data_IF_593428113813
#
_entry.id   IF_593428113813
#
_cell.length_a   1.000
_cell.length_b   1.000
_cell.length_c   1.000
_cell.angle_alpha   90.00
_cell.angle_beta   90.00
_cell.angle_gamma   90.00
#
_symmetry.space_group_name_H-M   'P 1'
#
loop_
_entity.id
_entity.type
_entity.pdbx_description
1 polymer ?
#
# COMPACT_ATOMS: atom_id res chain seq x y z
N UNK A 1 26.66 15.26 13.46
CA UNK A 1 25.53 14.25 14.72
C UNK A 1 24.98 13.66 13.48
N UNK A 2 24.40 12.62 13.89
CA UNK A 2 23.43 11.28 13.30
C UNK A 2 22.27 10.98 13.60
N UNK A 3 21.04 11.21 13.18
CA UNK A 3 20.16 10.57 12.99
C UNK A 3 19.89 9.47 12.71
N UNK A 4 19.33 8.09 13.31
CA UNK A 4 18.91 7.04 12.09
C UNK A 4 17.55 7.56 12.37
N UNK A 5 17.12 6.98 10.90
CA UNK A 5 15.66 7.06 10.74
C UNK A 5 15.03 5.24 10.62
N UNK A 6 13.91 4.93 11.10
CA UNK A 6 13.32 3.31 10.44
C UNK A 6 12.32 3.62 10.22
N UNK A 7 11.99 3.24 9.14
CA UNK A 7 10.10 3.66 8.81
C UNK A 7 9.46 1.68 8.73
N UNK A 8 8.92 1.20 9.40
CA UNK A 8 8.21 0.27 9.64
C UNK A 8 6.68 -0.25 8.95
N UNK A 9 6.43 -1.27 7.74
CA UNK A 9 5.07 -1.49 7.68
C UNK A 9 4.27 -2.42 9.12
N UNK A 10 3.21 -1.95 10.08
CA UNK A 10 2.89 -2.39 11.36
C UNK A 10 1.59 -3.07 11.23
N UNK A 11 0.45 -2.22 9.71
CA UNK A 11 -0.92 -2.88 10.08
C UNK A 11 -1.17 -2.47 8.28
N UNK A 12 -2.68 -2.63 8.25
CA UNK A 12 -2.69 -2.15 6.49
C UNK A 12 -3.48 -0.80 6.93
N UNK A 13 -4.06 -0.80 8.55
CA UNK A 13 -4.49 0.80 8.38
C UNK A 13 -3.96 0.69 10.09
N UNK A 14 -4.40 2.63 10.36
CA UNK A 14 -4.35 2.76 11.77
C UNK A 14 -5.50 3.78 11.85
N UNK A 15 -6.09 3.64 12.95
CA UNK A 15 -7.14 4.82 13.55
C UNK A 15 -6.49 5.97 14.13
N UNK A 16 -5.90 6.93 13.28
CA UNK A 16 -5.00 7.80 13.83
C UNK A 16 -6.39 8.74 14.84
N UNK A 17 -7.90 8.99 14.12
CA UNK A 17 -8.05 9.76 15.33
C UNK A 17 -8.42 9.43 16.70
N UNK A 18 -8.68 8.41 16.69
CA UNK A 18 -8.49 7.40 17.90
C UNK A 18 -7.16 6.98 18.75
N UNK A 19 -5.89 6.80 17.71
CA UNK A 19 -4.46 7.18 18.15
C UNK A 19 -4.20 8.39 19.40
N UNK A 20 -4.64 9.59 18.20
CA UNK A 20 -4.64 11.27 18.99
C UNK A 20 -5.18 11.66 19.75
N UNK A 21 -5.99 10.79 19.93
CA UNK A 21 -6.92 11.27 21.50
C UNK A 21 -6.36 10.50 22.48
N UNK A 22 -5.69 9.36 22.10
CA UNK A 22 -5.59 8.65 23.73
C UNK A 22 -3.88 9.01 24.00
N UNK A 23 -2.77 9.45 22.65
CA UNK A 23 -1.35 9.37 22.88
C UNK A 23 -1.47 10.76 23.56
N UNK A 24 -2.04 11.61 24.28
CA UNK A 24 -2.40 13.01 24.92
C UNK A 24 -0.98 13.75 25.13
N UNK A 25 0.11 13.63 23.54
CA UNK A 25 1.05 14.50 23.19
C UNK A 25 0.55 15.58 22.36
N UNK A 26 0.77 16.90 22.40
CA UNK A 26 0.61 17.82 21.45
C UNK A 26 1.66 17.10 20.22
N UNK A 27 0.49 16.98 18.84
CA UNK A 27 1.25 16.74 17.66
C UNK A 27 2.44 18.00 16.87
N UNK A 28 2.97 17.55 16.18
CA UNK A 28 3.45 19.08 15.56
C UNK A 28 2.94 19.47 14.01
N UNK A 29 2.46 18.43 13.92
CA UNK A 29 1.61 18.39 12.53
C UNK A 29 0.46 17.39 12.50
N UNK A 30 -0.84 17.33 12.25
CA UNK A 30 -1.32 16.06 11.54
C UNK A 30 -2.68 16.59 10.94
N UNK A 31 -2.98 15.18 10.27
CA UNK A 31 -4.78 15.31 9.58
C UNK A 31 -5.31 14.12 9.74
N UNK A 32 -5.67 13.61 9.05
CA UNK A 32 -6.86 12.52 9.52
C UNK A 32 -5.83 11.13 9.08
N UNK A 33 -5.01 11.64 8.03
CA UNK A 33 -4.13 10.55 7.23
C UNK A 33 -2.83 9.77 7.92
N UNK A 34 -2.26 11.29 8.68
CA UNK A 34 -1.23 11.27 9.74
C UNK A 34 -0.68 12.32 10.30
N UNK A 35 -0.26 11.53 11.19
CA UNK A 35 0.07 12.56 12.30
C UNK A 35 2.06 12.49 12.96
N UNK A 36 2.45 13.76 12.85
CA UNK A 36 4.09 13.77 13.05
C UNK A 36 4.16 14.50 14.59
N UNK A 37 5.20 14.23 15.53
CA UNK A 37 5.27 15.05 16.48
C UNK A 37 6.95 15.17 16.42
N UNK A 38 7.23 16.32 17.33
CA UNK A 38 8.60 16.77 17.55
C UNK A 38 9.08 16.35 18.65
N UNK A 39 9.28 15.45 19.57
CA UNK A 39 10.04 15.42 21.19
C UNK A 39 11.05 16.23 20.90
N UNK A 40 11.17 17.17 20.73
CA UNK A 40 12.83 17.88 20.82
C UNK A 40 13.69 17.72 22.28
N UNK A 41 12.94 17.53 23.37
CA UNK A 41 13.34 17.42 24.34
C UNK A 41 14.58 16.73 24.19
N UNK A 42 13.80 15.38 23.28
CA UNK A 42 14.81 14.21 23.96
C UNK A 42 15.46 13.74 22.33
N UNK A 43 15.09 14.82 20.97
CA UNK A 43 15.58 14.78 20.19
C UNK A 43 15.12 13.55 19.26
N UNK A 44 13.78 13.09 19.67
CA UNK A 44 13.03 12.22 19.40
C UNK A 44 11.86 12.36 18.28
N UNK A 45 11.69 11.60 17.43
CA UNK A 45 10.86 12.10 16.16
C UNK A 45 9.68 10.83 15.86
N UNK A 46 8.43 11.00 15.60
CA UNK A 46 7.89 10.14 15.13
C UNK A 46 6.78 10.42 14.22
N UNK A 47 6.66 9.48 13.21
CA UNK A 47 5.60 9.66 12.36
C UNK A 47 4.75 8.57 12.11
N UNK A 48 3.74 8.52 12.23
CA UNK A 48 2.20 7.53 12.28
C UNK A 48 1.21 7.71 10.77
N UNK A 49 1.21 6.83 9.89
CA UNK A 49 0.32 7.05 8.87
C UNK A 49 -1.30 5.88 8.86
N UNK A 50 -1.76 6.86 8.23
CA UNK A 50 -3.08 5.70 8.83
C UNK A 50 -3.17 4.24 7.48
N UNK A 51 -1.95 4.73 6.47
CA UNK A 51 -1.54 3.29 5.75
C UNK A 51 -1.02 2.46 6.54
N UNK A 52 -0.84 2.49 7.73
CA UNK A 52 -0.07 1.23 8.67
C UNK A 52 1.41 1.75 9.08
N UNK A 53 1.76 2.55 8.26
CA UNK A 53 3.38 2.71 8.50
C UNK A 53 3.75 3.65 9.99
N UNK A 54 4.97 3.01 10.28
CA UNK A 54 5.12 4.30 11.66
C UNK A 54 6.83 4.55 11.32
N UNK A 55 6.97 5.50 11.41
CA UNK A 55 8.77 6.08 11.27
C UNK A 55 8.77 6.40 12.31
N UNK A 56 10.37 5.97 13.16
CA UNK A 56 10.76 6.26 14.06
C UNK A 56 12.03 7.07 13.52
N UNK A 57 12.77 8.51 14.28
CA UNK A 57 13.59 8.96 14.11
C UNK A 57 14.63 9.61 15.46
N UNK A 58 15.87 8.53 15.92
CA UNK A 58 16.38 8.59 16.98
C UNK A 58 15.91 8.12 17.70
N UNK A 59 15.17 6.88 18.17
CA UNK A 59 14.87 6.10 18.49
C UNK A 59 15.61 5.16 19.11
N UNK A 60 15.98 4.46 20.39
CA UNK A 60 15.86 3.37 20.87
C UNK A 60 15.28 2.10 20.58
N UNK A 61 15.67 0.92 20.64
CA UNK A 61 15.35 -0.40 20.51
C UNK A 61 14.18 -0.87 21.65
N UNK A 62 13.97 0.01 22.33
CA UNK A 62 13.13 -0.56 23.77
C UNK A 62 12.17 0.26 23.40
N UNK A 63 12.25 1.41 23.56
CA UNK A 63 11.33 2.73 23.19
C UNK A 63 10.63 2.05 21.64
N UNK A 64 10.71 1.91 20.77
CA UNK A 64 10.38 1.75 19.40
C UNK A 64 9.54 0.61 19.65
N UNK A 65 10.03 -0.54 20.51
CA UNK A 65 9.39 -2.04 20.95
C UNK A 65 8.10 -1.83 22.09
N UNK A 66 8.08 -0.33 22.61
CA UNK A 66 6.96 -0.40 24.05
C UNK A 66 6.03 0.33 22.78
N UNK A 67 6.73 1.42 21.70
CA UNK A 67 5.66 2.16 21.26
C UNK A 67 5.12 1.27 19.92
N UNK A 68 5.28 0.22 19.32
CA UNK A 68 4.97 -0.17 18.95
C UNK A 68 4.00 -1.72 18.92
N UNK A 69 4.28 -1.99 20.64
CA UNK A 69 2.96 -2.78 21.44
C UNK A 69 1.90 -1.58 21.75
N UNK A 70 2.15 -0.43 22.00
CA UNK A 70 1.08 0.55 21.77
C UNK A 70 0.13 0.81 21.04
N UNK A 71 0.77 1.25 19.42
CA UNK A 71 -0.04 1.43 18.18
C UNK A 71 -0.70 0.17 17.72
N UNK A 72 -0.24 -1.41 18.12
CA UNK A 72 -0.95 -1.96 17.33
C UNK A 72 -2.52 -2.03 17.70
N UNK A 73 -2.97 -1.46 18.61
CA UNK A 73 -4.29 -1.19 19.94
C UNK A 73 -5.09 0.09 18.61
N UNK A 74 -4.29 -0.13 17.86
CA UNK A 74 -5.10 0.99 17.05
C UNK A 74 -5.14 0.54 15.50
N UNK A 75 -4.53 -0.59 15.40
CA UNK A 75 -4.24 -1.49 13.66
C UNK A 75 -5.54 -1.78 13.82
N UNK A 76 -6.02 -1.81 12.46
CA UNK A 76 -6.73 -2.72 11.38
C UNK A 76 -6.22 -3.56 10.77
N UNK A 77 -6.30 -5.11 10.82
CA UNK A 77 -5.14 -5.80 10.16
C UNK A 77 -3.54 -5.71 10.65
N UNK A 78 -2.71 -6.35 11.29
CA UNK A 78 -1.69 -6.61 11.25
C UNK A 78 -1.13 -7.30 10.32
N UNK A 79 -0.09 -6.27 9.94
CA UNK A 79 0.68 -7.16 8.59
C UNK A 79 2.31 -7.81 9.89
N UNK A 80 2.24 -9.09 9.20
CA UNK A 80 3.10 -10.02 9.69
C UNK A 80 4.01 -10.65 8.71
N UNK A 81 5.10 -8.59 8.57
CA UNK A 81 5.94 -9.11 7.18
C UNK A 81 6.53 -8.11 7.80
N UNK A 82 8.45 -8.57 7.37
CA UNK A 82 9.66 -7.53 8.65
C UNK A 82 9.46 -5.97 6.93
N UNK A 83 8.40 -5.80 6.91
CA UNK A 83 9.04 -4.82 6.33
C UNK A 83 9.00 -3.79 6.98
N UNK A 84 10.39 -3.22 6.91
CA UNK A 84 11.74 -2.25 7.34
C UNK A 84 12.23 -1.11 6.49
N UNK A 85 12.58 0.26 6.14
CA UNK A 85 13.47 0.54 5.75
C UNK A 85 14.13 1.77 6.70
N UNK A 86 15.85 1.75 6.54
CA UNK A 86 16.66 2.48 7.36
C UNK A 86 17.26 3.75 6.07
N UNK A 87 17.52 4.45 7.20
CA UNK A 87 17.73 5.92 6.44
C UNK A 87 18.63 6.88 7.49
N UNK A 88 19.35 7.69 7.13
CA UNK A 88 20.20 8.44 8.41
C UNK A 88 20.27 9.88 7.91
N UNK A 89 20.09 10.74 9.00
CA UNK A 89 20.37 11.88 8.67
C UNK A 89 21.89 12.42 9.17
N UNK A 90 22.66 13.27 8.71
CA UNK A 90 24.01 13.50 8.97
C UNK A 90 24.08 15.43 8.62
N UNK A 91 24.09 15.69 10.10
CA UNK A 91 24.56 17.17 10.27
C UNK A 91 25.86 17.38 9.91
N UNK A 92 25.89 18.22 8.91
CA UNK A 92 27.18 19.01 8.10
C UNK A 92 27.18 20.69 8.46
N UNK A 93 27.61 21.48 9.19
CA UNK A 93 27.16 22.85 9.14
C UNK A 93 28.00 23.49 7.52
N UNK A 94 29.24 22.42 7.16
CA UNK A 94 29.59 23.13 5.67
C UNK A 94 28.64 23.09 4.76
N UNK A 95 27.64 22.49 4.64
CA UNK A 95 27.09 22.53 3.61
C UNK A 95 25.77 23.67 3.61
N UNK A 96 25.79 24.48 2.68
CA UNK A 96 24.46 24.97 2.41
C UNK A 96 22.88 24.96 1.75
N UNK A 97 22.63 23.30 1.52
CA UNK A 97 21.21 22.93 1.32
C UNK A 97 21.73 21.29 1.72
N UNK A 98 20.67 20.84 2.18
CA UNK A 98 20.38 19.33 2.00
C UNK A 98 21.13 18.51 0.77
N UNK A 99 21.62 17.70 0.96
CA UNK A 99 22.15 16.62 -0.28
C UNK A 99 22.00 14.91 0.08
N UNK A 100 20.97 14.64 -0.87
CA UNK A 100 20.36 13.46 -0.68
C UNK A 100 21.19 12.45 -1.28
N UNK A 101 21.68 11.15 -0.73
CA UNK A 101 22.26 10.09 -0.86
C UNK A 101 21.72 8.62 -0.66
N UNK A 102 22.05 7.61 -1.39
CA UNK A 102 21.13 6.21 -1.02
C UNK A 102 20.68 5.85 0.24
N UNK A 103 22.05 6.29 1.40
CA UNK A 103 21.77 5.65 2.77
C UNK A 103 21.56 6.57 3.63
N UNK A 104 21.59 8.37 2.94
CA UNK A 104 21.66 9.24 4.09
C UNK A 104 21.18 10.28 3.15
N UNK A 105 20.91 11.45 3.97
CA UNK A 105 20.43 12.95 3.51
C UNK A 105 21.95 13.76 4.60
N UNK A 106 22.87 14.62 3.88
CA UNK A 106 23.33 15.65 4.50
C UNK A 106 22.29 16.62 4.58
N UNK A 107 22.53 17.60 6.09
CA UNK A 107 21.87 18.81 6.27
C UNK A 107 22.63 19.49 6.71
N UNK A 108 22.43 21.17 6.68
CA UNK A 108 22.90 22.14 7.73
C UNK A 108 22.74 22.09 8.65
N UNK A 109 21.37 21.95 9.11
CA UNK A 109 21.24 21.72 10.83
C UNK A 109 19.53 21.15 11.10
N UNK A 110 19.31 20.45 12.49
CA UNK A 110 17.88 20.24 12.34
C UNK A 110 16.78 20.67 11.96
N UNK A 111 15.80 20.44 11.53
CA UNK A 111 14.34 21.56 11.47
C UNK A 111 13.39 20.37 11.79
N UNK A 112 12.47 20.38 12.36
CA UNK A 112 11.36 19.36 12.48
C UNK A 112 10.45 19.16 10.85
N UNK A 113 10.85 20.52 10.33
CA UNK A 113 9.74 19.72 9.11
C UNK A 113 10.50 19.65 8.09
N UNK A 114 12.09 19.76 7.64
CA UNK A 114 12.96 19.04 7.41
C UNK A 114 12.93 17.69 7.85
N UNK A 115 12.87 16.84 8.91
CA UNK A 115 12.68 15.99 9.18
C UNK A 115 11.43 15.07 9.04
N UNK A 116 10.25 16.04 9.13
CA UNK A 116 9.04 15.28 8.58
C UNK A 116 8.98 15.27 6.74
N UNK A 117 9.96 16.00 5.87
CA UNK A 117 10.06 15.64 5.07
C UNK A 117 10.87 14.25 4.12
N UNK A 118 11.87 14.19 4.94
CA UNK A 118 12.36 12.33 5.11
C UNK A 118 11.95 11.31 5.61
N UNK A 119 11.30 11.48 6.60
CA UNK A 119 10.43 10.59 7.39
C UNK A 119 9.07 10.08 6.40
N UNK A 120 8.32 10.90 5.70
CA UNK A 120 7.24 11.21 5.03
C UNK A 120 7.76 10.32 3.84
N UNK A 121 8.88 10.74 3.07
CA UNK A 121 9.64 9.56 2.09
C UNK A 121 9.71 8.60 2.20
N UNK A 122 10.54 7.88 3.33
CA UNK A 122 10.73 6.66 4.03
C UNK A 122 9.67 5.92 3.91
N UNK A 123 8.94 6.70 4.41
CA UNK A 123 7.27 6.20 5.47
C UNK A 123 6.74 5.30 3.83
N UNK A 124 6.79 6.29 2.75
CA UNK A 124 6.48 5.96 1.44
C UNK A 124 6.75 4.85 0.54
N UNK A 125 8.05 4.86 0.73
CA UNK A 125 9.20 3.45 0.35
C UNK A 125 8.69 2.61 1.17
N UNK A 126 8.17 2.40 2.31
CA UNK A 126 7.95 0.93 2.32
C UNK A 126 6.55 0.52 2.33
N UNK A 127 5.61 1.57 2.27
CA UNK A 127 4.34 1.48 2.27
C UNK A 127 4.18 0.58 0.42
N UNK A 128 4.99 1.35 -0.15
CA UNK A 128 5.39 0.87 -1.99
C UNK A 128 5.43 -0.26 -2.00
N UNK A 129 6.59 -0.75 -0.75
CA UNK A 129 6.85 -2.24 -0.95
C UNK A 129 5.96 -2.90 -0.19
N UNK A 130 5.44 -2.43 0.70
CA UNK A 130 3.89 -3.60 1.08
C UNK A 130 2.72 -3.97 -0.11
N UNK A 131 2.52 -2.76 -1.34
CA UNK A 131 1.74 -2.82 -2.10
C UNK A 131 2.12 -3.05 -2.82
N UNK A 132 3.04 -3.22 -3.50
CA UNK A 132 4.21 -4.02 -4.26
C UNK A 132 3.96 -5.73 -4.41
N UNK A 133 4.76 -6.39 -3.01
CA UNK A 133 4.09 -7.63 -2.36
C UNK A 133 2.70 -8.09 -2.37
N UNK A 134 1.43 -7.32 -2.19
CA UNK A 134 0.25 -7.70 -2.35
C UNK A 134 0.15 -7.42 -3.66
N UNK A 135 0.37 -6.89 -4.65
CA UNK A 135 0.29 -7.23 -5.96
C UNK A 135 0.90 -8.28 -6.88
N UNK A 136 2.16 -8.50 -6.07
CA UNK A 136 2.99 -9.62 -6.64
C UNK A 136 2.18 -11.32 -6.53
N UNK A 137 1.49 -10.84 -5.22
CA UNK A 137 0.28 -12.20 -4.86
C UNK A 137 -0.62 -12.52 -5.70
N UNK A 138 -1.06 -11.47 -6.42
CA UNK A 138 -2.36 -11.05 -7.20
C UNK A 138 -2.07 -11.68 -8.78
N UNK A 139 -0.85 -11.40 -8.69
CA UNK A 139 0.02 -11.52 -10.33
C UNK A 139 0.01 -13.11 -10.11
N UNK A 140 1.03 -13.92 -9.41
CA UNK A 140 0.54 -15.13 -9.05
C UNK A 140 -0.51 -15.67 -9.16
N UNK A 141 -1.43 -15.05 -8.14
CA UNK A 141 -3.03 -15.94 -8.47
C UNK A 141 -3.65 -15.92 -9.89
N UNK A 142 -3.25 -15.06 -10.60
CA UNK A 142 -3.96 -14.51 -11.98
C UNK A 142 -3.24 -15.56 -12.84
N UNK A 143 -2.08 -15.75 -12.60
CA UNK A 143 -0.89 -16.64 -13.69
C UNK A 143 -1.49 -18.08 -13.13
N UNK A 144 -1.76 -18.53 -12.42
CA UNK A 144 -2.12 -20.19 -12.19
C UNK A 144 -3.69 -20.27 -13.03
N UNK A 145 -4.53 -19.43 -12.82
CA UNK A 145 -5.83 -19.82 -14.01
C UNK A 145 -5.50 -19.31 -15.63
N UNK A 146 -4.44 -18.34 -16.02
CA UNK A 146 -4.36 -18.49 -17.05
C UNK A 146 -3.68 -19.51 -17.76
N UNK A 147 -2.53 -20.25 -17.21
CA UNK A 147 -1.85 -21.65 -17.10
C UNK A 147 -3.09 -22.92 -16.89
N UNK A 148 -3.97 -22.46 -16.31
CA UNK A 148 -5.36 -23.47 -16.68
C UNK A 148 -5.82 -23.34 -18.00
N UNK A 149 -6.18 -22.15 -18.14
CA UNK A 149 -6.77 -21.74 -19.79
C UNK A 149 -6.08 -22.53 -20.58
N UNK A 150 -4.69 -22.03 -20.81
CA UNK A 150 -3.67 -22.81 -21.95
C UNK A 150 -4.05 -24.07 -21.96
N UNK A 151 -3.66 -24.81 -20.89
CA UNK A 151 -3.35 -26.34 -20.57
C UNK A 151 -4.58 -27.07 -20.56
N UNK A 152 -6.18 -26.36 -20.57
CA UNK A 152 -7.39 -27.54 -20.25
C UNK A 152 -8.49 -26.57 -21.02
N UNK A 153 -8.39 -25.37 -21.71
CA UNK A 153 -9.25 -24.49 -22.20
C UNK A 153 -10.43 -24.08 -20.88
N UNK A 154 -10.15 -24.48 -20.20
CA UNK A 154 -11.05 -23.56 -19.07
C UNK A 154 -10.77 -23.38 -17.94
N UNK A 155 -11.38 -22.68 -17.08
CA UNK A 155 -11.42 -21.88 -15.52
C UNK A 155 -11.78 -23.34 -14.63
N UNK A 156 -10.66 -23.78 -13.73
CA UNK A 156 -11.18 -24.10 -12.76
C UNK A 156 -12.15 -23.80 -11.34
N UNK A 157 -11.52 -22.19 -11.78
CA UNK A 157 -11.91 -21.16 -10.45
C UNK A 157 -13.96 -20.95 -10.58
N UNK A 158 -14.55 -21.04 -9.54
CA UNK A 158 -15.95 -21.03 -9.19
C UNK A 158 -16.45 -19.54 -9.42
N UNK A 159 -17.24 -19.08 -9.79
CA UNK A 159 -18.06 -17.97 -9.91
C UNK A 159 -17.93 -17.08 -8.35
N UNK A 160 -18.57 -18.13 -7.34
CA UNK A 160 -18.08 -17.21 -6.19
C UNK A 160 -16.72 -17.10 -5.50
N UNK A 161 -15.98 -17.51 -6.00
CA UNK A 161 -14.40 -18.03 -5.79
C UNK A 161 -14.17 -16.32 -6.48
N UNK A 162 -14.70 -16.37 -7.74
CA UNK A 162 -13.92 -15.41 -8.75
C UNK A 162 -14.69 -14.09 -8.33
N UNK A 163 -15.80 -13.77 -7.71
CA UNK A 163 -16.20 -13.04 -7.25
C UNK A 163 -15.33 -12.45 -5.54
N UNK A 164 -15.30 -13.13 -4.94
CA UNK A 164 -14.41 -12.71 -3.92
C UNK A 164 -12.57 -12.68 -4.44
N UNK A 165 -12.25 -13.09 -5.69
CA UNK A 165 -11.01 -12.13 -5.96
C UNK A 165 -10.98 -11.02 -6.70
N UNK A 166 -11.84 -11.03 -7.36
CA UNK A 166 -12.45 -9.44 -7.62
C UNK A 166 -12.52 -8.42 -6.21
N UNK A 167 -13.26 -8.98 -5.34
CA UNK A 167 -13.18 -8.26 -4.67
C UNK A 167 -11.96 -7.89 -3.79
N UNK A 168 -11.01 -8.94 -3.31
CA UNK A 168 -9.40 -8.76 -3.02
C UNK A 168 -9.23 -7.71 -3.76
N UNK A 169 -9.04 -8.00 -5.12
CA UNK A 169 -8.44 -6.83 -5.63
C UNK A 169 -8.83 -5.69 -5.91
N UNK A 170 -10.39 -5.19 -5.98
CA UNK A 170 -10.77 -3.59 -5.70
C UNK A 170 -10.03 -3.41 -4.08
N UNK A 171 -10.03 -3.96 -3.08
CA UNK A 171 -9.78 -3.68 -1.87
C UNK A 171 -8.61 -3.17 -2.17
N UNK A 172 -7.17 -4.14 -2.70
CA UNK A 172 -6.21 -3.42 -3.07
C UNK A 172 -5.76 -2.02 -3.73
N UNK A 173 -6.86 -2.32 -4.49
CA UNK A 173 -6.86 -0.91 -5.33
C UNK A 173 -7.41 0.43 -4.71
N UNK A 174 -8.75 0.00 -3.74
CA UNK A 174 -9.08 1.21 -3.29
C UNK A 174 -7.52 1.52 -1.95
N UNK A 175 -7.28 0.48 -0.98
CA UNK A 175 -6.47 0.89 -0.11
C UNK A 175 -4.97 1.61 -0.97
N UNK A 176 -5.06 1.30 -2.34
CA UNK A 176 -3.65 1.83 -2.72
C UNK A 176 -3.96 3.52 -3.38
N UNK A 177 -5.72 3.66 -4.19
CA UNK A 177 -5.90 4.87 -4.14
C UNK A 177 -5.90 5.91 -2.96
N UNK A 178 -6.82 5.34 -2.19
CA UNK A 178 -6.69 6.00 -0.16
C UNK A 178 -5.41 6.67 0.04
N UNK A 179 -4.36 5.80 -0.14
CA UNK A 179 -3.08 6.18 0.70
C UNK A 179 -2.28 6.67 -0.25
N UNK A 180 -2.20 6.61 -1.72
CA UNK A 180 -1.37 6.87 -2.73
C UNK A 180 -1.22 8.64 -2.98
N UNK A 181 -2.84 9.36 -2.38
CA UNK A 181 -2.69 10.29 -1.92
C UNK A 181 -1.69 10.87 -1.10
N UNK A 182 -0.44 10.29 -0.59
CA UNK A 182 0.20 10.41 -0.37
C UNK A 182 1.47 11.04 -1.05
N UNK A 183 1.61 10.72 -2.28
CA UNK A 183 2.43 10.93 -3.34
C UNK A 183 2.63 12.36 -3.82
N UNK A 184 1.04 13.06 -3.08
CA UNK A 184 1.09 14.87 -3.64
C UNK A 184 2.28 15.15 -2.53
N UNK A 185 2.23 16.01 -2.92
CA UNK A 185 3.68 16.86 -2.58
C UNK A 185 2.80 18.02 -1.17
N UNK A 186 3.37 17.60 -0.49
CA UNK A 186 2.92 18.06 1.53
C UNK A 186 2.55 19.27 0.96
N UNK A 187 1.87 20.19 1.45
CA UNK A 187 1.67 21.79 1.72
C UNK A 187 2.67 22.33 2.66
N UNK A 188 3.46 21.49 2.94
CA UNK A 188 4.72 22.44 3.91
C UNK A 188 5.80 22.93 2.25
N UNK A 189 5.64 22.07 1.40
CA UNK A 189 6.56 22.12 0.52
C UNK A 189 6.25 23.20 -0.71
N UNK A 190 4.94 23.86 -0.16
CA UNK A 190 4.93 24.52 -1.74
C UNK A 190 4.98 26.02 -0.71
N UNK A 191 5.28 26.72 0.16
CA UNK A 191 5.92 27.61 0.23
C UNK A 191 7.28 27.76 0.86
N UNK A 192 7.91 26.72 0.45
CA UNK A 192 9.73 26.40 1.02
C UNK A 192 10.47 25.77 0.01
N UNK A 193 10.95 26.44 -1.04
CA UNK A 193 11.79 26.38 -2.37
C UNK A 193 12.88 24.93 -1.48
N UNK A 194 13.38 25.16 -0.39
CA UNK A 194 14.39 23.93 0.03
C UNK A 194 14.09 23.10 0.36
N UNK A 195 12.64 22.69 1.06
CA UNK A 195 11.97 21.84 1.46
C UNK A 195 11.12 20.66 0.25
N UNK A 196 11.14 21.59 -1.02
CA UNK A 196 10.35 20.90 -2.24
C UNK A 196 11.44 20.26 -2.76
N UNK A 197 12.66 20.78 -2.81
CA UNK A 197 13.74 20.28 -3.31
C UNK A 197 14.40 18.76 -3.06
N UNK A 198 14.33 18.72 -1.24
CA UNK A 198 14.71 17.87 -0.76
C UNK A 198 13.51 16.90 -0.61
N UNK A 199 12.43 17.66 -1.00
CA UNK A 199 11.04 16.30 -1.04
C UNK A 199 11.46 15.47 -2.86
N UNK A 200 11.83 16.25 -3.33
CA UNK A 200 11.95 16.07 -4.88
C UNK A 200 13.12 14.73 -5.19
N UNK A 201 13.87 15.57 -4.62
CA UNK A 201 15.72 14.32 -4.33
C UNK A 201 15.28 13.43 -3.48
N UNK A 202 14.58 13.10 -3.01
CA UNK A 202 13.87 11.90 -1.76
C UNK A 202 13.18 11.13 -2.70
N UNK A 203 12.11 11.62 -3.61
CA UNK A 203 11.01 10.92 -4.08
C UNK A 203 12.32 9.83 -5.33
N UNK A 204 12.86 11.08 -5.93
CA UNK A 204 13.76 10.11 -6.78
C UNK A 204 14.62 9.12 -5.91
N UNK A 205 15.37 9.43 -5.04
CA UNK A 205 16.51 8.30 -4.16
C UNK A 205 15.80 7.17 -4.25
N UNK A 206 14.11 7.06 -3.48
CA UNK A 206 13.45 5.83 -3.15
C UNK A 206 12.76 5.59 -4.39
N UNK A 207 13.11 5.93 -5.83
CA UNK A 207 12.34 5.82 -6.83
C UNK A 207 10.91 5.89 -6.71
N UNK A 208 10.25 6.93 -5.82
CA UNK A 208 8.20 6.22 -5.35
C UNK A 208 7.68 6.44 -6.45
N UNK A 209 8.05 7.68 -7.53
CA UNK A 209 6.94 7.69 -9.04
C UNK A 209 6.99 6.53 -9.86
N UNK A 210 8.72 5.99 -10.33
CA UNK A 210 8.72 5.15 -10.89
C UNK A 210 7.83 3.81 -10.30
N UNK A 211 8.26 3.28 -9.48
CA UNK A 211 7.56 2.40 -8.49
C UNK A 211 6.39 2.02 -8.17
N UNK A 212 5.24 3.46 -7.85
CA UNK A 212 4.18 3.19 -8.07
C UNK A 212 3.88 3.32 -9.62
N UNK A 213 4.06 3.62 -10.32
CA UNK A 213 3.76 3.80 -12.10
C UNK A 213 4.01 2.17 -12.35
N UNK A 214 4.87 1.36 -12.22
CA UNK A 214 5.40 0.11 -12.35
C UNK A 214 4.02 -0.95 -11.73
N UNK A 215 3.56 -0.92 -10.06
CA UNK A 215 2.58 -1.01 -9.32
C UNK A 215 1.27 -0.91 -9.90
N UNK A 216 1.04 0.51 -10.18
CA UNK A 216 -0.35 0.76 -11.21
C UNK A 216 -0.72 -0.46 -12.79
N UNK A 217 0.69 -0.48 -13.58
CA UNK A 217 0.55 -0.66 -14.48
C UNK A 217 0.42 -2.30 -14.07
N UNK A 218 1.33 -3.13 -13.31
CA UNK A 218 1.01 -4.39 -12.76
C UNK A 218 -0.56 -4.80 -12.06
N UNK A 219 -1.26 -3.76 -11.23
CA UNK A 219 -2.55 -4.18 -11.14
C UNK A 219 -3.69 -4.02 -11.91
N UNK A 220 -3.23 -3.15 -13.21
CA UNK A 220 -3.90 -3.21 -14.42
C UNK A 220 -4.21 -4.54 -15.60
N UNK A 221 -2.86 -5.07 -15.25
CA UNK A 221 -2.74 -6.73 -15.97
C UNK A 221 -3.47 -7.88 -14.91
N UNK A 222 -4.01 -7.36 -14.05
CA UNK A 222 -4.89 -8.24 -12.74
C UNK A 222 -6.00 -7.96 -13.26
N UNK A 223 -6.68 -6.78 -13.21
CA UNK A 223 -7.84 -6.29 -14.22
C UNK A 223 -8.31 -7.19 -15.32
N UNK A 224 -7.29 -6.71 -16.19
CA UNK A 224 -8.07 -6.85 -17.36
C UNK A 224 -7.84 -9.16 -17.44
N UNK A 225 -7.33 -9.48 -16.57
CA UNK A 225 -7.15 -11.03 -16.70
C UNK A 225 -8.62 -11.38 -15.95
N UNK A 226 -8.91 -10.40 -14.63
CA UNK A 226 -10.52 -10.88 -13.91
C UNK A 226 -11.72 -10.76 -15.09
N UNK A 227 -11.28 -9.50 -16.13
CA UNK A 227 -12.57 -9.42 -16.86
C UNK A 227 -12.27 -10.70 -17.89
N UNK A 228 -11.16 -11.14 -18.67
CA UNK A 228 -11.36 -12.42 -19.24
C UNK A 228 -11.98 -13.29 -18.46
N UNK A 229 -11.35 -13.60 -17.43
CA UNK A 229 -11.94 -14.91 -16.26
C UNK A 229 -13.63 -14.72 -16.40
N UNK A 230 -14.15 -13.67 -16.45
CA UNK A 230 -15.46 -13.64 -15.84
C UNK A 230 -16.32 -13.57 -17.49
N UNK A 231 -15.46 -13.33 -18.74
CA UNK A 231 -16.16 -13.54 -19.80
C UNK A 231 -16.29 -15.07 -20.27
N UNK A 232 -15.16 -15.95 -19.94
CA UNK A 232 -15.23 -17.46 -19.70
C UNK A 232 -16.55 -18.10 -19.08
N UNK A 233 -16.16 -17.73 -18.03
CA UNK A 233 -16.96 -18.08 -16.79
C UNK A 233 -18.63 -17.72 -17.29
N UNK A 234 -19.34 -16.65 -18.04
CA UNK A 234 -20.38 -16.35 -18.52
C UNK A 234 -20.53 -17.38 -20.09
N UNK A 235 -19.94 -17.59 -21.00
CA UNK A 235 -19.85 -18.56 -21.53
C UNK A 235 -20.35 -20.10 -21.06
N UNK A 236 -19.57 -20.71 -20.18
CA UNK A 236 -19.80 -21.80 -19.53
C UNK A 236 -21.00 -21.86 -19.39
N UNK A 237 -22.15 -20.86 -18.71
CA UNK A 237 -23.34 -20.55 -18.17
C UNK A 237 -24.33 -20.57 -18.84
N UNK A 238 -23.93 -19.79 -20.08
CA UNK A 238 -24.62 -19.48 -21.47
C UNK A 238 -25.32 -20.87 -21.92
N UNK A 239 -24.33 -21.91 -22.25
CA UNK A 239 -24.32 -23.33 -22.89
C UNK A 239 -25.11 -23.91 -21.75
N UNK A 240 -25.17 -23.86 -21.04
CA UNK A 240 -25.79 -25.19 -19.76
C UNK A 240 -27.21 -24.54 -19.91
N UNK A 241 -27.56 -23.38 -19.70
CA UNK A 241 -29.40 -22.79 -19.88
C UNK A 241 -29.94 -23.38 -21.47
N UNK A 242 -28.94 -23.02 -22.42
CA UNK A 242 -28.93 -23.92 -23.76
C UNK A 242 -29.29 -25.47 -23.88
N UNK A 243 -29.14 -26.24 -22.98
CA UNK A 243 -29.00 -27.72 -23.25
C UNK A 243 -29.80 -27.85 -22.18
N UNK A 244 -30.51 -27.26 -21.02
CA UNK A 244 -31.64 -27.06 -20.40
C UNK A 244 -33.05 -26.87 -21.27
N UNK A 245 -32.69 -26.14 -22.12
CA UNK A 245 -33.97 -25.70 -23.09
C UNK A 245 -34.05 -26.90 -24.36
N UNK A 246 -33.04 -27.05 -24.38
CA UNK A 246 -32.62 -27.94 -26.21
C UNK A 246 -34.04 -29.77 -25.40
N UNK A 247 -33.25 -29.99 -23.73
CA UNK A 247 -33.60 -31.45 -23.34
C UNK A 247 -35.17 -31.29 -22.82
N UNK A 248 -35.74 -29.88 -22.43
CA UNK A 248 -36.88 -29.55 -22.50
C UNK A 248 -38.09 -30.01 -23.52
N UNK A 249 -37.34 -29.41 -24.90
CA UNK A 249 -38.07 -29.68 -26.22
C UNK A 249 -38.28 -30.69 -26.23
N UNK A 250 -36.76 -32.05 -26.28
CA UNK A 250 -37.04 -32.94 -26.72
C UNK A 250 -37.54 -33.95 -25.81
N UNK A 251 -37.69 -33.56 -24.66
CA UNK A 251 -39.01 -34.31 -23.55
C UNK A 251 -39.94 -34.05 -24.19
N UNK A 252 -40.51 -33.07 -24.46
CA UNK A 252 -41.94 -32.82 -25.05
C UNK A 252 -42.17 -33.68 -26.39
N UNK A 253 -41.18 -33.23 -27.22
CA UNK A 253 -41.37 -34.33 -28.20
C UNK A 253 -41.79 -35.50 -28.16
N UNK A 254 -41.14 -36.29 -27.52
CA UNK A 254 -40.83 -37.48 -26.72
C UNK A 254 -42.09 -38.38 -26.18
N UNK A 255 -42.89 -37.24 -25.32
CA UNK A 255 -44.35 -37.46 -24.90
C UNK A 255 -45.31 -37.23 -25.73
N UNK A 256 -45.15 -36.24 -26.52
CA UNK A 256 -46.20 -35.80 -27.70
C UNK A 256 -46.09 -37.38 -28.69
N UNK A 257 -44.82 -38.15 -28.78
CA UNK A 257 -44.69 -39.24 -29.80
C UNK A 257 -45.97 -40.50 -28.88
N UNK A 258 -45.07 -40.51 -27.53
CA UNK A 258 -45.79 -41.61 -27.13
C UNK A 258 -47.49 -41.70 -26.26
N UNK A 259 -47.86 -40.61 -26.03
CA UNK A 259 -48.51 -40.29 -25.78
C UNK A 259 -50.08 -39.89 -26.70
N UNK A 260 -49.36 -39.75 -28.00
CA UNK A 260 -50.96 -40.32 -29.25
C UNK A 260 -50.20 -41.40 -30.11
#
# INVERSE_FOLDING_TARGET
>A
MKIRIEAIQVAESFNIKKFRTEFRTEAFSGSTAEVFYALTEHNRYLYIFDYGVVVFANYDPVAKSEFLNFVKNYAANLVDLNLSEEYRIEIDPKESKPIVKNDYVTVPEIDPSLLRIVMLNIGQSVALEYYEMLTDELITSSKHYILELEQKGKLSISKTNLLKYIGKVLNVKNSIVDNLYILDDPNLVWDNEELNLLNRNLKNNFDIHPRFKDLDYRLQIVEDNLTLFTDVLNVRESHRLEWIIIALIAFEIIMALFVH
#
